data_IF_659463778660
#
_entry.id   IF_659463778660
#
_cell.length_a   1.000
_cell.length_b   1.000
_cell.length_c   1.000
_cell.angle_alpha   90.00
_cell.angle_beta   90.00
_cell.angle_gamma   90.00
#
_symmetry.space_group_name_H-M   'P 1'
#
loop_
_entity.id
_entity.type
_entity.pdbx_description
1 polymer ?
#
# COMPACT_ATOMS: atom_id res chain seq x y z
N UNK A 1 2.39 -52.53 87.04
CA UNK A 1 2.21 -54.16 86.58
C UNK A 1 2.72 -54.31 84.96
N UNK A 2 3.95 -54.37 84.41
CA UNK A 2 3.73 -55.24 83.00
C UNK A 2 3.83 -53.83 82.07
N UNK A 3 5.18 -53.85 81.45
CA UNK A 3 6.21 -54.40 80.77
C UNK A 3 5.15 -54.24 79.04
N UNK A 4 5.71 -53.35 78.28
CA UNK A 4 6.92 -53.53 77.13
C UNK A 4 6.59 -53.75 76.01
N UNK A 5 7.16 -53.33 75.03
CA UNK A 5 7.67 -53.75 73.57
C UNK A 5 8.01 -52.63 73.13
N UNK A 6 8.65 -52.09 72.71
CA UNK A 6 9.93 -51.90 71.07
C UNK A 6 9.43 -52.41 70.28
N UNK A 7 8.95 -51.98 69.27
CA UNK A 7 8.95 -52.23 67.68
C UNK A 7 9.58 -51.03 66.73
N UNK A 8 10.43 -51.31 66.58
CA UNK A 8 11.28 -50.53 66.22
C UNK A 8 10.55 -50.72 64.22
N UNK A 9 10.13 -49.75 63.77
CA UNK A 9 9.43 -49.47 62.10
C UNK A 9 10.55 -49.19 61.17
N UNK A 10 11.09 -49.74 60.62
CA UNK A 10 11.90 -49.71 59.37
C UNK A 10 11.29 -48.36 58.68
N UNK A 11 11.85 -47.03 58.11
CA UNK A 11 11.18 -46.07 57.35
C UNK A 11 11.72 -46.93 55.99
N UNK A 12 10.91 -47.54 55.32
CA UNK A 12 11.29 -47.70 53.98
C UNK A 12 11.00 -46.15 53.07
N UNK A 13 12.45 -45.49 53.14
CA UNK A 13 12.34 -44.14 52.20
C UNK A 13 11.94 -44.75 50.50
N UNK A 14 10.95 -44.50 49.62
CA UNK A 14 10.35 -44.59 48.75
C UNK A 14 11.00 -43.41 48.07
N UNK A 15 11.87 -43.40 47.24
CA UNK A 15 12.50 -42.19 46.62
C UNK A 15 11.67 -42.36 45.06
N UNK A 16 10.36 -41.21 44.83
CA UNK A 16 10.16 -41.25 43.49
C UNK A 16 10.57 -40.02 42.45
N UNK A 17 11.76 -40.68 41.77
CA UNK A 17 12.16 -39.84 40.93
C UNK A 17 10.97 -39.15 40.00
N UNK A 18 10.55 -37.95 39.87
CA UNK A 18 10.01 -37.35 39.13
C UNK A 18 10.84 -36.82 37.96
N UNK A 19 10.51 -37.32 36.68
CA UNK A 19 11.04 -37.12 35.51
C UNK A 19 10.58 -36.29 34.80
N UNK A 20 10.62 -34.72 35.16
CA UNK A 20 10.43 -33.86 34.85
C UNK A 20 10.46 -33.69 32.75
N UNK A 21 9.47 -34.40 32.20
CA UNK A 21 10.14 -34.14 31.04
C UNK A 21 9.47 -32.82 30.36
N UNK A 22 10.11 -31.73 30.54
CA UNK A 22 10.45 -30.34 29.64
C UNK A 22 9.95 -30.43 27.97
N UNK A 23 8.78 -30.97 27.64
CA UNK A 23 8.81 -30.69 26.45
C UNK A 23 9.05 -29.16 26.16
N UNK A 24 9.95 -29.22 25.55
CA UNK A 24 10.81 -27.62 24.67
C UNK A 24 9.35 -27.67 23.71
N UNK A 25 8.52 -26.50 23.60
CA UNK A 25 7.58 -26.20 22.59
C UNK A 25 8.68 -25.11 22.03
N UNK A 26 9.27 -25.67 21.25
CA UNK A 26 10.07 -24.65 19.94
C UNK A 26 8.97 -23.81 19.28
N UNK A 27 8.80 -22.43 19.75
CA UNK A 27 7.69 -21.60 19.28
C UNK A 27 8.80 -21.04 17.90
N UNK A 28 8.33 -22.13 16.96
CA UNK A 28 8.72 -21.70 15.21
C UNK A 28 8.05 -20.50 15.14
N UNK A 29 9.15 -19.34 15.40
CA UNK A 29 8.79 -17.80 15.05
C UNK A 29 8.22 -18.10 13.38
N UNK A 30 6.90 -17.62 13.68
CA UNK A 30 6.28 -17.55 12.30
C UNK A 30 6.56 -16.45 11.84
N UNK A 31 7.40 -16.39 10.38
CA UNK A 31 8.40 -15.39 9.80
C UNK A 31 7.08 -14.84 8.85
N UNK A 32 7.14 -13.58 9.96
CA UNK A 32 5.77 -12.29 8.91
C UNK A 32 6.33 -12.38 7.39
N UNK A 33 5.19 -12.61 6.95
CA UNK A 33 4.98 -12.45 5.11
C UNK A 33 5.66 -11.89 4.40
N UNK A 34 6.87 -12.11 3.93
CA UNK A 34 8.04 -11.11 2.78
C UNK A 34 6.78 -10.00 2.63
N UNK A 35 7.04 -8.77 3.19
CA UNK A 35 6.38 -7.80 2.66
C UNK A 35 6.69 -7.62 1.17
N UNK A 36 5.91 -7.92 -0.17
CA UNK A 36 5.94 -7.78 -1.27
C UNK A 36 6.45 -6.52 -1.47
N UNK A 37 6.93 -5.91 -3.30
CA UNK A 37 7.44 -4.61 -3.84
C UNK A 37 6.77 -3.66 -3.23
N UNK A 38 7.46 -2.68 -2.89
CA UNK A 38 6.62 -1.27 -2.67
C UNK A 38 6.77 -0.18 -3.43
N UNK A 39 5.99 0.78 -3.36
CA UNK A 39 6.25 2.32 -3.98
C UNK A 39 6.39 2.95 -3.00
N UNK A 40 7.85 3.90 -2.71
CA UNK A 40 7.83 4.85 -2.32
C UNK A 40 7.65 6.27 -3.52
N UNK A 41 6.72 7.17 -3.15
CA UNK A 41 6.32 8.28 -4.32
C UNK A 41 6.65 9.28 -2.95
N UNK A 42 7.91 9.88 -3.38
CA UNK A 42 8.88 11.29 -2.96
C UNK A 42 7.99 12.53 -3.62
N UNK A 43 7.92 13.29 -2.50
CA UNK A 43 7.14 15.03 -2.80
C UNK A 43 8.07 15.95 -1.92
N UNK A 44 8.50 17.38 -2.34
CA UNK A 44 8.15 18.53 -1.42
C UNK A 44 7.23 18.16 -0.01
N UNK A 45 6.66 17.66 -0.12
CA UNK A 45 5.56 17.47 1.32
C UNK A 45 5.85 16.55 1.82
N UNK A 46 6.71 14.97 1.62
CA UNK A 46 7.49 14.18 2.24
C UNK A 46 6.90 12.90 1.35
N UNK A 47 6.74 11.68 1.68
CA UNK A 47 7.32 10.71 1.24
C UNK A 47 5.52 9.81 1.17
N UNK A 48 5.06 9.12 0.21
CA UNK A 48 3.60 8.18 0.51
C UNK A 48 4.31 6.77 0.21
N UNK A 49 3.88 6.19 1.35
CA UNK A 49 4.34 4.53 0.61
C UNK A 49 3.19 3.59 0.39
N UNK A 50 3.23 2.74 -0.83
CA UNK A 50 1.84 2.34 -1.14
C UNK A 50 1.92 0.46 -1.06
N UNK A 51 1.88 -0.19 -0.59
CA UNK A 51 1.97 -1.42 -0.64
C UNK A 51 0.51 -2.36 -2.07
N UNK A 52 1.49 -3.18 -2.87
CA UNK A 52 0.49 -3.46 -3.82
C UNK A 52 -0.36 -4.63 -3.76
N UNK A 53 -1.82 -4.82 -4.27
CA UNK A 53 -2.35 -5.98 -4.33
C UNK A 53 -2.14 -6.71 -5.70
N UNK A 54 -0.39 -7.75 -5.79
CA UNK A 54 -0.57 -8.38 -7.12
C UNK A 54 -1.75 -9.67 -7.14
N UNK A 55 -2.34 -9.70 -6.19
CA UNK A 55 -3.39 -11.01 -6.57
C UNK A 55 -4.66 -10.24 -7.04
N UNK A 56 -4.48 -9.12 -6.57
CA UNK A 56 -6.11 -8.41 -7.20
C UNK A 56 -6.41 -7.62 -9.13
N UNK A 57 -4.99 -7.21 -8.65
CA UNK A 57 -4.40 -6.31 -10.07
C UNK A 57 -3.29 -7.04 -10.71
N UNK A 58 -2.79 -7.88 -11.14
CA UNK A 58 -1.24 -8.18 -11.38
C UNK A 58 -1.01 -7.24 -12.67
N UNK A 59 -1.42 -6.44 -13.47
CA UNK A 59 -0.87 -6.54 -14.84
C UNK A 59 -1.15 -5.22 -14.50
N UNK A 60 -1.68 -4.74 -13.54
CA UNK A 60 -1.67 -3.09 -13.27
C UNK A 60 -0.83 -2.62 -12.18
N UNK A 61 -0.36 -4.00 -10.93
CA UNK A 61 0.85 -3.95 -10.54
C UNK A 61 2.69 -3.96 -11.13
N UNK A 62 2.22 -5.34 -11.92
CA UNK A 62 3.09 -5.27 -12.89
C UNK A 62 3.94 -3.92 -13.70
N UNK A 63 2.76 -3.38 -14.46
CA UNK A 63 3.02 -1.89 -15.04
C UNK A 63 3.63 -0.95 -14.26
N UNK A 64 2.75 -0.54 -13.16
CA UNK A 64 2.89 0.69 -12.59
C UNK A 64 4.77 0.14 -11.76
N UNK A 65 5.05 -0.74 -11.80
CA UNK A 65 6.32 -1.13 -10.81
C UNK A 65 7.25 -1.13 -12.68
N UNK A 66 7.17 -1.55 -13.61
CA UNK A 66 7.94 -1.21 -14.79
C UNK A 66 8.04 0.12 -14.79
N UNK A 67 7.02 1.08 -14.75
CA UNK A 67 7.07 2.61 -14.96
C UNK A 67 7.72 3.26 -14.29
N UNK A 68 7.67 2.59 -12.70
CA UNK A 68 8.72 3.37 -11.84
C UNK A 68 10.12 2.90 -11.70
N UNK A 69 10.44 1.54 -12.03
CA UNK A 69 12.25 1.55 -12.24
C UNK A 69 12.24 1.93 -13.67
N UNK A 70 11.78 2.31 -14.70
CA UNK A 70 12.59 2.82 -15.71
C UNK A 70 12.09 4.81 -15.78
N UNK A 71 11.84 5.47 -14.22
CA UNK A 71 11.88 6.27 -14.31
C UNK A 71 10.69 7.42 -14.51
N UNK A 72 9.70 6.61 -15.43
CA UNK A 72 8.49 7.59 -16.02
C UNK A 72 7.72 8.08 -15.23
N UNK A 73 7.66 7.96 -13.74
CA UNK A 73 7.02 9.07 -12.60
C UNK A 73 7.73 10.26 -12.78
N UNK A 74 8.73 9.96 -12.53
CA UNK A 74 9.88 11.26 -12.37
C UNK A 74 9.90 12.22 -13.14
N UNK A 75 9.58 13.41 -12.08
CA UNK A 75 9.20 14.73 -12.55
C UNK A 75 7.63 14.72 -13.27
N UNK A 76 6.85 13.74 -13.00
CA UNK A 76 5.54 14.11 -13.45
C UNK A 76 4.93 14.97 -12.01
N UNK A 77 3.65 15.47 -11.95
CA UNK A 77 2.70 15.82 -11.21
C UNK A 77 1.66 15.44 -10.66
N UNK A 78 0.99 15.62 -8.85
CA UNK A 78 0.10 15.85 -8.95
C UNK A 78 -1.25 16.41 -9.46
N UNK A 79 -1.50 16.28 -10.70
CA UNK A 79 -2.08 17.47 -11.60
C UNK A 79 -3.48 17.29 -11.51
N UNK A 80 -4.24 16.48 -10.74
CA UNK A 80 -5.70 17.04 -9.96
C UNK A 80 -5.55 16.91 -8.84
N UNK A 81 -6.39 18.08 -8.00
CA UNK A 81 -6.27 17.75 -6.43
C UNK A 81 -7.69 18.36 -6.29
N UNK A 82 -8.52 17.34 -5.72
CA UNK A 82 -10.32 17.38 -5.37
C UNK A 82 -10.08 16.97 -3.86
N UNK A 83 -10.41 18.19 -2.82
CA UNK A 83 -10.58 17.86 -1.71
C UNK A 83 -12.00 17.03 -1.14
N UNK A 84 -12.31 16.00 0.45
CA UNK A 84 -12.94 15.56 -0.19
C UNK A 84 -13.31 14.10 -0.93
N UNK A 85 -11.93 14.11 -1.84
CA UNK A 85 -12.16 13.07 -2.93
C UNK A 85 -10.64 12.22 -3.11
N UNK A 86 -9.80 12.96 -4.02
CA UNK A 86 -8.72 12.34 -4.29
C UNK A 86 -7.14 13.10 -4.81
N UNK A 87 -6.17 12.56 -4.95
CA UNK A 87 -5.10 13.67 -6.15
C UNK A 87 -4.46 12.18 -6.58
N UNK A 88 -4.81 12.86 -8.10
CA UNK A 88 -4.47 12.31 -9.27
C UNK A 88 -2.80 12.83 -9.99
N UNK A 89 -2.29 11.85 -9.97
CA UNK A 89 -0.90 11.66 -10.84
C UNK A 89 -0.63 10.63 -11.96
N UNK A 90 1.23 10.83 -12.18
CA UNK A 90 1.14 9.90 -13.13
C UNK A 90 1.36 10.15 -14.54
N UNK A 91 0.59 11.35 -15.09
CA UNK A 91 0.54 12.18 -16.53
C UNK A 91 1.70 12.59 -17.24
N UNK A 92 2.56 11.65 -18.03
CA UNK A 92 3.91 11.79 -18.55
C UNK A 92 3.84 13.56 -19.24
N UNK A 93 2.60 13.72 -19.79
CA UNK A 93 2.84 15.44 -20.15
C UNK A 93 2.77 16.20 -19.31
N UNK A 94 2.93 16.33 -17.81
CA UNK A 94 3.03 17.09 -16.69
C UNK A 94 4.43 17.55 -16.72
N UNK A 95 5.35 16.76 -17.46
CA UNK A 95 7.09 16.94 -17.36
C UNK A 95 7.17 18.33 -18.22
N UNK A 96 5.87 18.19 -19.45
CA UNK A 96 6.04 19.83 -20.18
C UNK A 96 5.73 20.67 -19.70
N UNK A 97 6.28 21.59 -18.80
CA UNK A 97 5.64 22.88 -17.91
C UNK A 97 4.93 24.36 -19.25
N UNK A 98 4.97 24.20 -20.10
CA UNK A 98 4.50 24.86 -21.37
C UNK A 98 3.36 24.68 -21.85
N UNK A 99 3.22 23.23 -21.73
CA UNK A 99 1.52 22.44 -22.32
C UNK A 99 0.66 22.54 -21.53
N UNK A 100 0.26 23.14 -20.08
CA UNK A 100 -1.00 22.90 -19.42
C UNK A 100 -2.09 22.04 -20.18
N UNK A 101 -2.49 22.62 -21.02
CA UNK A 101 -3.87 22.10 -21.70
C UNK A 101 -3.44 20.33 -22.15
N UNK A 102 -2.29 19.87 -22.22
CA UNK A 102 -2.41 18.38 -22.62
C UNK A 102 -2.20 17.62 -20.91
N UNK A 103 -2.46 18.45 -19.95
CA UNK A 103 -2.45 17.60 -18.61
C UNK A 103 -3.59 16.69 -18.59
N UNK A 104 -3.51 15.49 -17.93
CA UNK A 104 -4.73 14.72 -17.55
C UNK A 104 -4.75 14.06 -19.09
N UNK A 105 -4.04 13.86 -20.30
CA UNK A 105 -4.27 13.01 -21.68
C UNK A 105 -3.58 12.65 -21.84
N UNK A 106 -2.03 12.27 -21.05
CA UNK A 106 -0.71 12.02 -21.24
C UNK A 106 -0.93 10.27 -20.88
N UNK A 107 -0.33 8.71 -21.34
CA UNK A 107 0.18 7.96 -20.67
C UNK A 107 1.32 7.46 -21.36
N UNK A 108 1.59 5.97 -20.97
CA UNK A 108 2.84 5.31 -21.43
C UNK A 108 2.72 4.97 -22.94
N UNK A 109 2.26 5.10 -23.63
CA UNK A 109 2.03 5.02 -24.77
C UNK A 109 1.13 3.52 -25.06
N UNK A 110 0.65 3.04 -24.27
CA UNK A 110 -0.14 1.76 -24.34
C UNK A 110 -1.07 1.96 -23.53
N UNK A 111 -2.29 1.22 -23.33
CA UNK A 111 -3.09 0.50 -22.28
C UNK A 111 -3.36 -0.98 -21.70
N UNK A 112 -3.45 -0.83 -20.01
CA UNK A 112 -3.69 -2.34 -19.81
C UNK A 112 -5.44 -2.26 -19.48
N UNK A 113 -5.64 -3.05 -19.70
CA UNK A 113 -7.17 -4.19 -19.76
C UNK A 113 -7.40 -4.23 -18.30
N UNK A 114 -8.83 -3.46 -17.85
CA UNK A 114 -9.17 -3.03 -16.38
C UNK A 114 -9.28 -4.69 -15.61
N UNK A 115 -9.21 -4.58 -14.80
CA UNK A 115 -8.56 -5.50 -13.42
C UNK A 115 -9.85 -4.90 -12.26
N UNK A 116 -11.21 -4.93 -12.76
CA UNK A 116 -12.29 -4.74 -11.64
C UNK A 116 -12.00 -5.85 -10.33
N UNK A 117 -12.28 -5.34 -9.04
CA UNK A 117 -12.32 -5.94 -8.36
C UNK A 117 -13.31 -5.27 -6.63
N UNK A 118 -13.12 -6.29 -5.75
CA UNK A 118 -13.98 -5.95 -4.98
C UNK A 118 -13.47 -5.25 -3.73
N UNK A 119 -12.51 -4.83 -3.84
CA UNK A 119 -11.81 -3.66 -2.58
C UNK A 119 -12.56 -2.70 -3.12
N UNK A 120 -13.09 -1.75 -1.98
CA UNK A 120 -13.88 -0.38 -1.83
C UNK A 120 -12.93 0.51 -1.52
N UNK A 121 -13.21 1.47 -2.43
CA UNK A 121 -12.55 3.00 -2.46
C UNK A 121 -12.80 3.66 -1.17
N UNK A 122 -12.08 3.21 -0.14
CA UNK A 122 -11.83 3.89 1.33
C UNK A 122 -10.65 4.85 1.18
N UNK A 123 -10.33 5.89 2.14
CA UNK A 123 -9.15 6.77 2.56
C UNK A 123 -8.00 5.60 1.93
N UNK A 124 -6.86 6.12 1.58
CA UNK A 124 -5.77 5.47 1.47
C UNK A 124 -5.57 4.80 0.75
N UNK A 125 -6.60 3.74 -0.59
CA UNK A 125 -6.90 3.25 -1.33
C UNK A 125 -5.93 3.71 -2.39
N UNK A 126 -5.48 3.00 -3.59
CA UNK A 126 -4.44 3.29 -4.79
C UNK A 126 -5.05 3.06 -6.07
N UNK A 127 -5.84 3.39 -7.17
CA UNK A 127 -6.56 3.02 -7.94
C UNK A 127 -6.06 3.81 -9.63
N UNK A 128 -6.36 2.86 -10.33
CA UNK A 128 -6.14 3.49 -11.58
C UNK A 128 -6.81 4.70 -12.34
N UNK A 129 -6.36 5.36 -12.93
CA UNK A 129 -6.97 6.34 -14.09
C UNK A 129 -7.63 5.95 -15.06
N UNK A 130 -8.41 6.33 -15.92
CA UNK A 130 -8.48 6.01 -17.03
C UNK A 130 -9.80 7.07 -17.79
N UNK A 131 -10.00 6.52 -19.53
CA UNK A 131 -10.68 7.37 -20.20
C UNK A 131 -12.19 6.63 -20.06
N UNK A 132 -12.96 7.07 -20.83
CA UNK A 132 -14.10 6.29 -20.77
C UNK A 132 -13.99 4.90 -21.24
N UNK A 133 -13.57 4.62 -22.01
CA UNK A 133 -13.23 3.08 -22.45
C UNK A 133 -12.40 2.49 -21.01
N UNK A 134 -13.41 1.27 -20.39
CA UNK A 134 -12.17 0.22 -19.22
C UNK A 134 -11.34 0.37 -19.50
N UNK A 135 -10.72 -0.11 -20.58
CA UNK A 135 -9.52 -0.78 -20.61
C UNK A 135 -8.80 -0.04 -21.11
N UNK A 136 -8.54 1.00 -20.68
CA UNK A 136 -7.69 2.66 -21.20
C UNK A 136 -6.83 3.34 -20.20
N UNK A 137 -6.58 2.71 -19.12
CA UNK A 137 -5.90 2.87 -17.78
C UNK A 137 -4.27 2.73 -18.54
N UNK A 138 -3.01 3.43 -18.42
CA UNK A 138 -2.17 3.40 -18.88
C UNK A 138 -0.98 3.62 -17.26
N UNK A 139 -0.46 4.93 -16.97
CA UNK A 139 0.39 5.45 -16.18
C UNK A 139 -0.59 6.23 -15.24
N UNK A 140 -1.19 6.93 -15.49
CA UNK A 140 -2.17 7.77 -14.53
C UNK A 140 -2.79 6.67 -13.37
N UNK A 141 -2.95 7.31 -11.83
CA UNK A 141 -3.28 7.04 -10.70
C UNK A 141 -4.05 7.32 -9.92
N UNK A 142 -4.82 7.20 -8.94
CA UNK A 142 -5.04 8.40 -8.02
C UNK A 142 -5.18 7.59 -6.76
N UNK A 143 -4.85 8.24 -5.44
CA UNK A 143 -4.95 8.12 -4.22
C UNK A 143 -6.46 8.95 -3.54
N UNK A 144 -7.48 7.79 -3.08
CA UNK A 144 -8.50 8.44 -2.32
C UNK A 144 -8.00 9.17 -1.08
N UNK A 145 -8.53 10.18 -0.77
CA UNK A 145 -8.53 10.82 0.61
C UNK A 145 -9.16 10.77 1.51
N UNK A 146 -10.42 10.37 1.00
CA UNK A 146 -12.59 10.25 1.38
C UNK A 146 -12.87 9.77 1.24
N UNK A 147 -13.71 8.69 1.48
CA UNK A 147 -14.49 7.58 1.02
C UNK A 147 -15.34 7.69 -0.13
N UNK A 148 -14.71 6.86 -1.34
CA UNK A 148 -15.77 7.45 -2.61
C UNK A 148 -15.93 5.45 -2.87
N UNK A 149 -16.91 5.12 -2.78
CA UNK A 149 -17.80 4.11 -3.06
C UNK A 149 -17.98 3.97 -4.34
N UNK A 150 -18.47 5.03 -4.65
CA UNK A 150 -18.98 5.34 -6.24
C UNK A 150 -17.94 4.83 -7.33
N UNK A 151 -16.57 4.37 -6.86
CA UNK A 151 -16.04 4.43 -7.56
C UNK A 151 -15.74 2.67 -7.77
N UNK A 152 -16.55 2.01 -7.17
CA UNK A 152 -16.30 0.49 -6.47
C UNK A 152 -16.89 -0.25 -7.69
N UNK A 153 -16.07 -1.24 -8.15
CA UNK A 153 -16.09 -2.31 -9.45
C UNK A 153 -16.00 -1.62 -10.81
N UNK A 154 -15.62 0.26 -10.58
CA UNK A 154 -15.63 0.81 -11.87
C UNK A 154 -14.15 1.38 -12.37
N UNK A 155 -13.29 1.61 -11.25
CA UNK A 155 -11.72 1.10 -11.46
C UNK A 155 -11.00 0.34 -10.72
N UNK A 156 -9.65 0.07 -11.18
CA UNK A 156 -9.05 -0.68 -10.96
C UNK A 156 -8.42 -0.40 -9.67
N UNK A 157 -8.51 -0.83 -8.53
CA UNK A 157 -7.92 -0.78 -7.58
C UNK A 157 -6.88 -2.06 -7.25
N UNK A 158 -5.47 -1.21 -7.13
CA UNK A 158 -4.00 -2.06 -7.12
C UNK A 158 -3.04 -2.02 -6.36
N UNK A 159 -3.44 -1.26 -5.14
CA UNK A 159 -2.66 -0.94 -4.15
C UNK A 159 -3.38 0.13 -2.98
N UNK A 160 -2.89 0.32 -1.78
CA UNK A 160 -3.13 0.68 -0.69
C UNK A 160 -1.38 1.44 -0.36
N UNK A 161 -1.87 2.88 0.66
CA UNK A 161 -1.18 3.49 1.16
C UNK A 161 -0.79 3.51 2.38
N UNK A 162 -0.01 2.51 3.24
CA UNK A 162 1.01 2.32 4.31
C UNK A 162 1.18 3.00 5.51
N UNK A 163 1.49 4.28 4.35
CA UNK A 163 2.57 5.11 5.31
C UNK A 163 2.18 6.62 4.34
N UNK A 164 2.34 7.68 4.76
CA UNK A 164 2.29 9.04 4.81
C UNK A 164 0.94 10.02 4.27
N UNK A 165 -0.13 9.24 4.23
CA UNK A 165 -1.69 9.94 4.37
C UNK A 165 -1.86 10.98 4.36
N UNK A 166 -0.96 11.47 5.92
CA UNK A 166 -0.72 12.93 5.76
C UNK A 166 0.08 14.00 4.94
N UNK A 167 0.71 12.75 4.39
CA UNK A 167 1.14 13.94 2.66
C UNK A 167 0.02 14.07 1.79
N UNK A 168 -0.57 12.75 1.37
CA UNK A 168 -1.63 13.25 0.50
C UNK A 168 -2.62 14.10 1.45
N UNK A 169 -2.96 14.48 2.44
CA UNK A 169 -3.73 15.75 3.11
C UNK A 169 -2.80 17.36 2.61
N UNK A 170 -2.03 17.21 2.41
CA UNK A 170 -1.05 18.32 1.94
C UNK A 170 -0.91 18.29 0.91
N UNK A 171 -1.06 17.62 0.36
CA UNK A 171 -1.20 18.07 -1.54
C UNK A 171 -2.27 18.33 -1.98
N UNK A 172 -3.64 17.78 -1.32
CA UNK A 172 -5.24 17.86 -1.64
C UNK A 172 -5.51 19.28 -1.28
N UNK A 173 -4.90 19.64 -0.43
CA UNK A 173 -5.26 21.28 0.35
C UNK A 173 -4.32 22.37 -0.27
N UNK A 174 -3.86 21.54 -1.12
CA UNK A 174 -2.97 22.74 -2.08
C UNK A 174 -4.03 23.76 -2.97
N UNK A 175 -3.84 25.00 -2.64
CA UNK A 175 -4.10 26.29 -3.65
C UNK A 175 -4.43 25.44 -5.23
N UNK A 176 -5.56 25.27 -6.20
CA UNK A 176 -6.31 25.00 -7.19
C UNK A 176 -6.37 25.92 -8.49
N UNK A 177 -6.36 25.66 -9.16
CA UNK A 177 -7.23 26.49 -10.30
C UNK A 177 -8.50 25.96 -10.58
N UNK A 178 -9.49 26.09 -11.62
CA UNK A 178 -10.52 25.91 -12.13
C UNK A 178 -10.89 24.16 -12.55
N UNK A 179 -9.66 23.88 -12.52
CA UNK A 179 -8.98 22.63 -13.41
C UNK A 179 -8.84 21.68 -12.60
N UNK A 180 -8.92 21.81 -10.87
CA UNK A 180 -8.30 21.13 -9.97
C UNK A 180 -6.66 20.90 -10.37
N UNK A 181 -6.09 21.81 -11.09
CA UNK A 181 -4.35 22.13 -11.21
C UNK A 181 -3.63 22.62 -10.20
N UNK A 182 -3.03 22.24 -8.81
CA UNK A 182 -2.67 22.62 -8.14
C UNK A 182 -1.74 24.13 -8.67
N UNK A 183 -2.09 25.44 -7.96
CA UNK A 183 -1.02 26.65 -8.38
C UNK A 183 0.46 26.11 -8.22
N UNK A 184 1.01 25.27 -6.84
CA UNK A 184 2.05 25.51 -6.90
C UNK A 184 2.38 23.70 -7.70
N UNK A 185 3.57 23.50 -8.67
CA UNK A 185 3.81 22.37 -8.94
C UNK A 185 3.93 21.38 -7.84
N UNK A 186 3.28 20.20 -7.69
CA UNK A 186 4.00 18.83 -6.54
C UNK A 186 4.41 17.88 -7.65
N UNK A 187 5.43 18.15 -7.91
CA UNK A 187 5.99 17.27 -8.60
C UNK A 187 6.44 15.48 -7.74
N UNK A 188 7.09 14.62 -8.48
CA UNK A 188 6.89 13.21 -7.60
C UNK A 188 8.24 12.85 -8.04
N UNK A 189 8.91 11.59 -7.30
CA UNK A 189 9.41 10.81 -8.05
C UNK A 189 8.98 9.67 -7.44
N UNK A 190 9.55 8.58 -7.70
CA UNK A 190 8.76 7.05 -7.55
C UNK A 190 9.97 6.30 -7.37
N UNK A 191 10.02 5.71 -6.41
CA UNK A 191 11.23 4.17 -6.57
C UNK A 191 10.21 2.68 -5.82
N UNK A 192 10.70 1.83 -6.38
CA UNK A 192 10.45 0.45 -5.74
C UNK A 192 11.13 -0.49 -5.01
N UNK A 193 11.15 -0.44 -3.77
CA UNK A 193 11.54 -1.34 -2.39
C UNK A 193 11.08 -2.51 -2.39
N UNK A 194 12.00 -3.88 -2.13
CA UNK A 194 11.68 -5.43 -2.29
C UNK A 194 11.88 -5.92 -0.61
#
# INVERSE_FOLDING_TARGET
MIRGYLKTAMHVALVMAILVVTAGVSLAAEKAPAKGPRAIINTKFGEIEVEFFPDKAPNHVANFIKLAKSGAYNGTIFHRVIPGFMIQGGDPNTKDQTNKAAYGQGGPGYNVNAEFNDTQHKRGIVSMARANDPNSAGSQFFIVVENSFFLDRQYTVFGQVVKGMGVADKIVQQPRDNRDLPVQRVEMTVTIVE
#
